data_IF_333548359408
#
_entry.id   IF_333548359408
#
_cell.length_a   1.000
_cell.length_b   1.000
_cell.length_c   1.000
_cell.angle_alpha   90.00
_cell.angle_beta   90.00
_cell.angle_gamma   90.00
#
_symmetry.space_group_name_H-M   'P 1'
#
loop_
_entity.id
_entity.type
_entity.pdbx_description
1 polymer ?
#
# COMPACT_ATOMS: atom_id res chain seq x y z
N UNK A 1 25.33 15.48 -2.34
CA UNK A 1 23.65 15.53 -2.79
C UNK A 1 23.69 14.75 -3.73
N UNK A 2 24.10 14.91 -5.29
CA UNK A 2 24.19 14.10 -6.59
C UNK A 2 24.60 13.17 -6.07
N UNK A 3 25.39 12.11 -5.46
CA UNK A 3 26.07 10.60 -5.56
C UNK A 3 25.02 10.17 -4.34
N UNK A 4 24.47 10.88 -3.95
CA UNK A 4 23.61 9.96 -3.09
C UNK A 4 22.39 9.66 -4.00
N UNK A 5 21.54 10.61 -4.26
CA UNK A 5 20.95 10.26 -5.39
C UNK A 5 21.25 9.21 -6.71
N UNK A 6 21.69 9.46 -7.63
CA UNK A 6 22.64 8.44 -7.88
C UNK A 6 22.34 6.83 -7.77
N UNK A 7 23.33 7.13 -6.04
CA UNK A 7 23.22 5.71 -5.45
C UNK A 7 22.11 5.24 -5.63
N UNK A 8 21.42 6.05 -5.01
CA UNK A 8 19.65 5.21 -4.54
C UNK A 8 18.60 5.07 -6.01
N UNK A 9 18.89 5.78 -7.14
CA UNK A 9 18.45 5.75 -8.35
C UNK A 9 19.24 4.13 -8.79
N UNK A 10 20.03 4.05 -8.73
CA UNK A 10 20.87 2.49 -9.41
C UNK A 10 20.55 1.56 -8.46
N UNK A 11 20.79 1.44 -6.70
CA UNK A 11 20.20 0.80 -6.29
C UNK A 11 18.42 -0.02 -6.66
N UNK A 12 17.86 1.18 -6.75
CA UNK A 12 16.39 1.16 -7.35
C UNK A 12 16.61 0.22 -8.63
N UNK A 13 16.98 0.58 -9.43
CA UNK A 13 16.98 -0.13 -11.04
C UNK A 13 17.93 -1.22 -10.66
N UNK A 14 18.64 -1.92 -10.04
CA UNK A 14 19.41 -3.12 -10.01
C UNK A 14 18.12 -3.83 -8.99
N UNK A 15 17.77 -3.22 -7.78
CA UNK A 15 16.11 -3.93 -7.37
C UNK A 15 15.27 -4.87 -7.85
N UNK A 16 15.06 -3.56 -9.10
CA UNK A 16 13.52 -3.98 -10.09
C UNK A 16 14.19 -4.75 -11.02
N UNK A 17 15.65 -5.06 -11.43
CA UNK A 17 16.29 -6.15 -12.41
C UNK A 17 16.16 -7.29 -11.61
N UNK A 18 16.58 -7.49 -10.05
CA UNK A 18 16.40 -8.83 -9.83
C UNK A 18 15.34 -9.46 -9.52
N UNK A 19 14.05 -8.50 -9.02
CA UNK A 19 12.74 -8.82 -8.87
C UNK A 19 12.33 -9.25 -10.24
N UNK A 20 12.73 -8.56 -11.33
CA UNK A 20 12.29 -8.96 -12.69
C UNK A 20 12.77 -10.55 -13.33
N UNK A 21 14.36 -10.54 -12.85
CA UNK A 21 14.69 -11.49 -12.80
C UNK A 21 14.57 -13.53 -12.31
N UNK A 22 14.28 -12.79 -11.05
CA UNK A 22 13.71 -13.71 -10.25
C UNK A 22 12.33 -13.98 -10.48
N UNK A 23 11.23 -13.38 -10.62
CA UNK A 23 10.14 -13.30 -11.13
C UNK A 23 9.91 -14.59 -12.27
N UNK A 24 10.77 -14.04 -13.48
CA UNK A 24 10.91 -15.07 -14.40
C UNK A 24 11.55 -16.38 -14.37
N UNK A 25 12.29 -16.66 -13.65
CA UNK A 25 12.55 -17.80 -13.69
C UNK A 25 11.66 -18.53 -12.39
N UNK A 26 11.27 -17.85 -11.19
CA UNK A 26 9.94 -18.65 -10.87
C UNK A 26 8.65 -18.76 -11.73
N UNK A 27 8.21 -17.97 -12.26
CA UNK A 27 7.06 -18.42 -13.26
C UNK A 27 7.56 -19.62 -14.13
N UNK A 28 8.89 -20.10 -14.59
CA UNK A 28 8.86 -20.60 -15.31
C UNK A 28 9.40 -22.01 -14.79
N UNK A 29 9.88 -22.30 -13.27
CA UNK A 29 10.04 -23.51 -12.58
C UNK A 29 8.56 -23.92 -11.79
N UNK A 30 7.57 -23.26 -12.50
CA UNK A 30 5.96 -23.92 -12.05
C UNK A 30 5.72 -25.13 -12.97
N UNK A 31 5.49 -25.99 -12.82
CA UNK A 31 4.91 -27.47 -13.57
C UNK A 31 3.79 -26.85 -14.16
N UNK A 32 4.06 -27.09 -15.64
CA UNK A 32 2.43 -26.86 -16.46
C UNK A 32 2.61 -25.66 -17.33
N UNK A 33 3.53 -25.04 -16.98
CA UNK A 33 3.63 -23.53 -17.84
C UNK A 33 2.63 -22.76 -17.66
N UNK A 34 2.88 -21.65 -18.42
CA UNK A 34 1.69 -20.12 -18.13
C UNK A 34 0.10 -20.99 -18.62
N UNK A 35 -0.08 -21.98 -19.37
CA UNK A 35 -1.36 -22.34 -20.37
C UNK A 35 -1.84 -23.02 -19.51
N UNK A 36 -1.34 -23.79 -18.91
CA UNK A 36 -2.10 -25.25 -18.48
C UNK A 36 -2.99 -25.26 -17.18
N UNK A 37 -3.48 -23.94 -16.63
CA UNK A 37 -4.89 -23.99 -15.89
C UNK A 37 -5.91 -23.94 -16.73
N UNK A 38 -5.66 -23.76 -17.93
CA UNK A 38 -7.06 -23.96 -18.94
C UNK A 38 -7.41 -25.45 -19.14
N UNK A 39 -7.45 -26.22 -18.97
CA UNK A 39 -8.24 -27.79 -19.07
C UNK A 39 -9.13 -27.85 -20.47
N UNK A 40 -9.15 -26.78 -21.02
CA UNK A 40 -10.00 -26.49 -22.09
C UNK A 40 -9.77 -26.64 -23.45
N UNK A 41 -8.11 -26.00 -23.54
CA UNK A 41 -7.40 -25.89 -25.11
C UNK A 41 -6.59 -27.35 -25.66
N UNK A 42 -7.62 -27.35 -27.01
CA UNK A 42 -6.68 -28.53 -27.59
C UNK A 42 -4.89 -28.59 -27.43
N UNK A 43 -4.46 -29.67 -27.47
CA UNK A 43 -2.61 -29.67 -27.35
C UNK A 43 -2.35 -28.62 -28.92
N UNK A 44 -2.92 -28.61 -30.14
CA UNK A 44 -2.49 -27.64 -31.33
C UNK A 44 -2.41 -26.44 -30.89
N UNK A 45 -3.96 -26.08 -30.30
CA UNK A 45 -3.97 -24.44 -29.86
C UNK A 45 -3.00 -23.91 -29.12
N UNK A 46 -2.48 -24.94 -27.53
CA UNK A 46 -1.26 -24.46 -26.90
C UNK A 46 0.46 -24.49 -28.07
N UNK A 47 0.43 -25.42 -28.83
CA UNK A 47 1.32 -25.00 -29.55
C UNK A 47 1.60 -23.82 -29.92
N UNK A 48 0.40 -23.57 -31.15
CA UNK A 48 0.57 -22.81 -31.62
C UNK A 48 0.25 -21.41 -30.39
N UNK A 49 0.00 -21.01 -29.85
CA UNK A 49 0.30 -20.15 -28.54
C UNK A 49 1.60 -20.80 -28.14
N UNK A 50 2.18 -21.17 -27.57
CA UNK A 50 3.60 -21.25 -27.19
C UNK A 50 4.67 -20.39 -28.46
N UNK A 51 4.48 -20.88 -29.40
CA UNK A 51 5.57 -20.79 -30.97
C UNK A 51 4.85 -18.92 -30.92
N UNK A 52 3.82 -18.24 -31.01
CA UNK A 52 3.43 -17.24 -30.73
C UNK A 52 4.09 -16.50 -30.11
N UNK A 53 4.27 -16.60 -28.89
CA UNK A 53 4.63 -15.96 -27.79
C UNK A 53 5.92 -16.32 -27.50
N UNK A 54 7.03 -17.51 -28.41
CA UNK A 54 8.21 -18.11 -28.14
C UNK A 54 8.51 -18.48 -26.50
N UNK A 55 7.61 -19.09 -26.25
CA UNK A 55 7.52 -20.32 -25.42
C UNK A 55 7.71 -21.52 -25.65
N UNK A 56 8.31 -21.84 -26.76
CA UNK A 56 9.17 -22.65 -27.95
C UNK A 56 10.61 -22.85 -27.61
N UNK A 57 11.14 -21.18 -27.14
CA UNK A 57 12.60 -21.36 -27.73
C UNK A 57 13.28 -21.43 -26.27
N UNK A 58 14.68 -21.89 -26.50
CA UNK A 58 15.66 -21.81 -24.82
C UNK A 58 15.73 -20.95 -24.43
N UNK A 59 15.31 -20.97 -22.76
CA UNK A 59 15.27 -20.43 -21.54
C UNK A 59 15.75 -19.03 -21.82
N UNK A 60 17.23 -19.27 -22.14
CA UNK A 60 17.76 -17.87 -21.98
C UNK A 60 17.93 -16.91 -23.09
N UNK A 61 16.88 -17.19 -24.17
CA UNK A 61 16.40 -16.38 -25.29
C UNK A 61 15.39 -16.10 -24.56
N UNK A 62 14.14 -16.93 -24.17
CA UNK A 62 13.02 -16.13 -23.77
C UNK A 62 13.24 -15.09 -22.39
N UNK A 63 14.59 -15.21 -22.07
CA UNK A 63 14.77 -14.08 -20.59
C UNK A 63 15.18 -13.12 -21.17
N UNK A 64 15.86 -12.93 -22.25
CA UNK A 64 16.87 -12.38 -23.02
C UNK A 64 15.59 -11.28 -23.73
N UNK A 65 14.52 -11.93 -24.15
CA UNK A 65 13.27 -11.02 -24.85
C UNK A 65 12.39 -10.74 -24.19
N UNK A 66 12.17 -11.30 -22.64
CA UNK A 66 11.69 -10.53 -21.45
C UNK A 66 12.00 -9.39 -20.57
N UNK A 67 13.30 -9.47 -20.66
CA UNK A 67 14.12 -8.04 -20.45
C UNK A 67 13.83 -7.16 -21.16
N UNK A 68 14.45 -7.39 -22.80
CA UNK A 68 14.41 -6.46 -23.30
C UNK A 68 13.14 -5.89 -24.11
N UNK A 69 11.71 -6.62 -23.88
CA UNK A 69 10.62 -5.73 -24.03
C UNK A 69 10.67 -4.81 -22.30
N UNK A 70 10.68 -5.31 -21.04
CA UNK A 70 10.81 -4.91 -19.80
C UNK A 70 11.42 -3.61 -19.75
N UNK A 71 12.56 -3.24 -20.71
CA UNK A 71 13.28 -1.85 -21.06
C UNK A 71 12.75 -1.27 -22.27
N UNK A 72 11.90 -1.49 -22.83
CA UNK A 72 11.08 -0.81 -23.77
C UNK A 72 9.79 -0.30 -22.89
N UNK A 73 9.24 -0.97 -22.22
CA UNK A 73 8.24 -0.68 -21.16
C UNK A 73 6.94 -2.00 -21.61
N UNK A 74 7.18 -2.45 -22.29
CA UNK A 74 5.88 -4.20 -22.53
C UNK A 74 6.44 -4.81 -21.78
N UNK A 75 5.31 -5.23 -20.76
CA UNK A 75 4.98 -6.21 -19.68
C UNK A 75 4.96 -7.39 -20.14
N UNK A 76 4.48 -7.21 -21.70
CA UNK A 76 4.01 -8.40 -22.55
C UNK A 76 2.51 -8.87 -22.08
N UNK A 77 1.87 -10.07 -22.98
CA UNK A 77 0.84 -10.85 -22.57
C UNK A 77 0.11 -10.86 -20.89
N UNK A 78 -1.23 -10.75 -20.85
CA UNK A 78 -1.37 -11.26 -19.73
C UNK A 78 -1.70 -12.90 -19.85
N UNK A 79 -1.11 -13.52 -19.13
CA UNK A 79 -1.49 -15.15 -18.92
C UNK A 79 -2.66 -15.66 -18.56
N UNK A 80 -3.44 -14.74 -17.75
CA UNK A 80 -4.14 -15.16 -17.20
C UNK A 80 -5.98 -14.49 -17.84
N UNK A 81 -5.70 -12.83 -18.56
CA UNK A 81 -6.49 -12.64 -19.32
C UNK A 81 -6.33 -12.53 -20.98
N UNK A 82 -7.02 -13.56 -21.61
CA UNK A 82 -6.74 -13.34 -23.07
C UNK A 82 -6.83 -12.45 -23.87
N UNK A 83 -6.18 -11.83 -24.59
CA UNK A 83 -5.97 -10.64 -25.65
C UNK A 83 -6.33 -9.73 -25.08
N UNK A 84 -5.51 -9.44 -23.55
CA UNK A 84 -5.03 -8.25 -22.92
C UNK A 84 -3.68 -8.34 -22.83
N UNK A 85 -3.25 -6.95 -22.85
CA UNK A 85 -1.49 -7.14 -22.25
C UNK A 85 -1.25 -6.69 -20.81
N UNK A 86 -0.59 -7.05 -20.39
CA UNK A 86 -0.27 -6.90 -18.62
C UNK A 86 -0.21 -5.06 -18.16
N UNK A 87 0.32 -4.67 -19.34
CA UNK A 87 0.47 -2.79 -19.01
C UNK A 87 -1.22 -2.14 -19.32
N UNK A 88 -1.91 -3.05 -20.27
CA UNK A 88 -3.32 -2.72 -20.12
C UNK A 88 -4.04 -2.90 -18.83
N UNK A 89 -3.96 -3.81 -18.37
CA UNK A 89 -4.73 -4.20 -16.98
C UNK A 89 -4.05 -3.46 -15.98
N UNK A 90 -2.82 -2.69 -15.72
CA UNK A 90 -2.53 -2.26 -14.64
C UNK A 90 -2.86 -0.67 -15.15
N UNK A 91 -2.71 -0.11 -16.35
CA UNK A 91 -2.99 1.60 -16.25
C UNK A 91 -4.80 1.57 -16.55
N UNK A 92 -5.37 0.40 -16.97
CA UNK A 92 -6.95 0.60 -16.88
C UNK A 92 -7.03 0.33 -15.13
N UNK A 93 -6.30 -0.24 -14.35
CA UNK A 93 -6.87 -0.03 -12.47
C UNK A 93 -6.11 0.42 -11.71
N UNK A 94 -4.82 1.08 -12.13
CA UNK A 94 -3.79 2.11 -11.29
C UNK A 94 -4.63 3.20 -10.79
N UNK A 95 -5.76 3.95 -11.76
CA UNK A 95 -6.46 5.08 -11.30
C UNK A 95 -7.61 5.03 -10.04
N UNK A 96 -8.17 3.33 -10.07
CA UNK A 96 -8.65 3.52 -8.74
C UNK A 96 -7.78 3.37 -7.22
N UNK A 97 -7.14 2.34 -8.11
CA UNK A 97 -5.81 1.93 -6.68
C UNK A 97 -5.60 3.57 -6.06
N UNK A 98 -4.72 3.79 -7.22
CA UNK A 98 -4.16 5.35 -6.33
C UNK A 98 -5.35 5.97 -6.01
N UNK A 99 -6.18 6.57 -6.54
CA UNK A 99 -7.16 6.99 -5.83
C UNK A 99 -7.70 6.72 -4.30
N UNK A 100 -8.30 5.01 -4.26
CA UNK A 100 -8.45 4.86 -2.90
C UNK A 100 -7.11 4.32 -1.79
N UNK A 101 -6.48 4.52 -2.44
CA UNK A 101 -5.22 4.58 -1.29
C UNK A 101 -4.76 5.75 -0.95
N UNK A 102 -4.76 6.80 -2.02
CA UNK A 102 -4.51 8.21 -1.95
C UNK A 102 -5.64 8.88 -0.43
N UNK A 103 -7.09 8.25 -0.82
CA UNK A 103 -7.72 8.61 -0.01
C UNK A 103 -7.45 8.38 1.25
N UNK A 104 -7.19 6.89 1.43
CA UNK A 104 -7.05 6.59 3.09
C UNK A 104 -5.62 6.91 3.30
N UNK A 105 -4.16 7.69 2.93
CA UNK A 105 -3.41 8.22 3.27
C UNK A 105 -3.99 9.51 3.97
N UNK A 106 -4.93 10.16 3.13
CA UNK A 106 -5.56 11.75 3.16
C UNK A 106 -6.25 11.40 4.93
N UNK A 107 -7.00 9.95 5.03
CA UNK A 107 -7.99 9.96 5.98
C UNK A 107 -6.84 9.33 7.11
N UNK A 108 -5.78 8.61 7.09
CA UNK A 108 -4.87 8.33 8.53
C UNK A 108 -4.04 9.28 8.81
N UNK A 109 -3.61 10.67 8.11
CA UNK A 109 -3.00 11.47 8.29
C UNK A 109 -3.86 12.52 8.95
N UNK A 110 -5.37 13.03 8.89
CA UNK A 110 -6.25 13.65 9.35
C UNK A 110 -6.51 13.07 10.37
N UNK A 111 -7.00 11.99 10.87
CA UNK A 111 -7.04 11.10 12.40
C UNK A 111 -6.08 10.92 13.10
N UNK A 112 -4.91 10.42 12.15
CA UNK A 112 -3.84 9.62 12.91
C UNK A 112 -3.01 10.45 13.53
N UNK A 113 -2.51 11.81 13.33
CA UNK A 113 -1.73 13.00 13.85
C UNK A 113 -2.87 13.82 14.73
N UNK A 114 -3.83 13.99 14.73
CA UNK A 114 -4.75 15.01 16.02
C UNK A 114 -4.76 13.54 17.02
N UNK A 115 -5.25 12.57 16.64
CA UNK A 115 -5.13 11.25 18.09
C UNK A 115 -3.87 10.99 18.58
N UNK A 116 -3.01 11.29 18.14
CA UNK A 116 -1.23 11.13 18.46
C UNK A 116 -0.94 12.47 19.38
N UNK A 117 -1.24 13.66 18.70
CA UNK A 117 -1.10 14.77 19.53
C UNK A 117 -2.03 14.61 20.68
N UNK A 118 -3.13 14.16 20.73
CA UNK A 118 -4.18 13.96 22.10
C UNK A 118 -3.57 13.31 23.34
N UNK A 119 -3.18 12.04 22.42
CA UNK A 119 -2.63 10.94 23.61
C UNK A 119 -1.22 11.60 23.92
N UNK A 120 -0.52 12.63 23.19
CA UNK A 120 0.84 12.95 23.82
C UNK A 120 0.44 13.98 24.94
N UNK A 121 -0.36 14.89 24.61
CA UNK A 121 -1.32 15.72 25.56
C UNK A 121 -1.81 14.93 26.79
N UNK A 122 -2.26 14.31 27.09
CA UNK A 122 -3.07 13.73 28.20
C UNK A 122 -2.30 12.41 28.40
N UNK A 123 -0.63 12.24 27.95
CA UNK A 123 0.00 11.60 28.63
C UNK A 123 -0.36 10.62 30.02
N UNK A 124 -0.42 9.91 30.48
CA UNK A 124 -1.26 8.71 31.23
C UNK A 124 -2.69 9.16 32.26
N UNK A 125 -3.72 9.98 31.16
CA UNK A 125 -4.52 9.89 31.69
C UNK A 125 -5.72 8.67 30.71
N UNK A 126 -6.55 8.74 31.25
CA UNK A 126 -7.77 7.60 30.41
C UNK A 126 -7.65 7.92 29.16
N UNK A 127 -7.73 9.43 28.41
CA UNK A 127 -8.20 9.25 27.10
C UNK A 127 -6.60 9.26 26.04
N UNK A 128 -5.43 9.16 26.91
CA UNK A 128 -4.14 8.08 26.14
C UNK A 128 -4.20 7.08 26.14
N UNK A 129 -5.18 6.81 27.16
CA UNK A 129 -4.71 4.47 27.54
C UNK A 129 -5.77 4.45 26.69
N UNK A 130 -7.19 4.75 26.30
CA UNK A 130 -8.01 4.57 25.33
C UNK A 130 -7.51 4.95 23.57
N UNK A 131 -6.98 5.86 23.11
CA UNK A 131 -6.46 5.75 22.23
C UNK A 131 -4.94 5.02 21.49
N UNK A 132 -4.20 4.66 22.79
CA UNK A 132 -3.40 3.78 22.45
C UNK A 132 -4.04 2.44 22.47
N UNK A 133 -5.16 1.87 23.20
CA UNK A 133 -6.04 0.48 22.98
C UNK A 133 -6.24 0.69 21.48
N UNK A 134 -7.13 1.34 21.15
CA UNK A 134 -8.04 1.80 20.01
C UNK A 134 -6.79 1.18 18.74
N UNK A 135 -5.69 2.12 19.01
CA UNK A 135 -4.60 1.82 17.92
C UNK A 135 -3.82 0.64 18.16
N UNK A 136 -3.58 -0.30 19.00
CA UNK A 136 -3.09 -1.16 19.20
C UNK A 136 -3.85 -2.34 18.43
N UNK A 137 -5.88 -2.01 18.76
CA UNK A 137 -6.52 -2.98 18.04
C UNK A 137 -6.42 -3.18 16.66
N UNK A 138 -6.12 -1.57 16.23
CA UNK A 138 -5.94 -1.39 14.83
C UNK A 138 -4.59 -1.43 14.07
N UNK A 139 -3.78 -1.87 14.59
CA UNK A 139 -2.20 -2.71 14.19
C UNK A 139 -2.62 -4.21 14.11
N UNK A 140 -3.37 -4.32 15.14
CA UNK A 140 -3.71 -6.46 15.12
C UNK A 140 -4.12 -6.67 14.32
N UNK A 141 -5.28 -6.13 13.91
CA UNK A 141 -6.62 -6.71 13.20
C UNK A 141 -5.96 -6.51 12.30
N UNK A 142 -6.01 -7.56 10.56
CA UNK A 142 -5.30 -7.86 9.69
C UNK A 142 -6.70 -6.91 8.64
N UNK A 143 -6.20 -6.24 7.54
CA UNK A 143 -7.20 -5.22 6.53
C UNK A 143 -7.98 -5.95 5.97
N UNK A 144 -8.30 -7.44 5.56
CA UNK A 144 -9.21 -7.93 4.97
C UNK A 144 -10.17 -8.32 6.00
N UNK A 145 -9.81 -8.47 7.37
CA UNK A 145 -11.00 -8.82 8.34
C UNK A 145 -11.97 -7.57 8.60
N UNK A 146 -10.95 -6.57 8.85
CA UNK A 146 -11.66 -5.14 8.59
C UNK A 146 -12.67 -4.58 7.81
N UNK A 147 -12.01 -5.23 6.46
CA UNK A 147 -13.25 -4.82 5.50
C UNK A 147 -14.05 -5.86 5.28
N UNK A 148 -13.92 -7.28 5.59
CA UNK A 148 -15.24 -7.94 5.71
C UNK A 148 -16.15 -7.69 6.59
N UNK A 149 -15.86 -7.34 8.06
CA UNK A 149 -16.84 -6.69 8.91
C UNK A 149 -17.25 -5.32 8.43
N UNK A 150 -16.48 -4.34 7.57
CA UNK A 150 -17.31 -3.79 7.36
C UNK A 150 -18.38 -3.56 6.74
N UNK A 151 -18.13 -4.45 5.32
CA UNK A 151 -18.95 -5.21 4.14
C UNK A 151 -20.10 -5.69 4.84
N UNK A 152 -20.01 -6.85 5.71
CA UNK A 152 -21.24 -7.51 6.41
C UNK A 152 -22.15 -6.36 7.21
N UNK A 153 -21.61 -5.51 8.21
CA UNK A 153 -22.25 -4.80 8.90
C UNK A 153 -22.74 -3.51 7.91
N UNK A 154 -22.00 -2.63 7.50
CA UNK A 154 -22.64 -1.64 6.33
C UNK A 154 -23.20 -1.70 5.20
N UNK A 155 -22.97 -2.64 4.50
CA UNK A 155 -23.26 -3.66 3.10
C UNK A 155 -24.38 -4.34 3.14
N UNK A 156 -24.07 -5.27 3.90
CA UNK A 156 -25.05 -6.48 3.98
C UNK A 156 -26.26 -6.27 4.68
N UNK A 157 -26.07 -5.83 5.95
CA UNK A 157 -26.81 -6.20 7.07
C UNK A 157 -27.95 -4.37 7.19
N UNK A 158 -27.20 -3.29 6.68
CA UNK A 158 -27.95 -2.27 7.44
C UNK A 158 -27.86 -1.65 5.94
N UNK A 159 -27.41 -2.07 5.09
CA UNK A 159 -27.44 -1.37 3.71
C UNK A 159 -27.40 -0.02 3.64
N UNK A 160 -26.64 0.42 4.20
CA UNK A 160 -26.00 1.95 4.13
C UNK A 160 -24.93 2.50 3.01
N UNK A 161 -24.22 1.44 2.99
CA UNK A 161 -23.10 1.71 2.10
C UNK A 161 -23.39 0.58 0.98
N UNK A 162 -22.79 1.25 -0.64
CA UNK A 162 -22.77 -0.07 -2.11
C UNK A 162 -21.84 -0.94 -1.41
N UNK A 163 -22.25 -2.07 -1.78
CA UNK A 163 -21.61 -3.76 -1.65
C UNK A 163 -20.61 -3.49 -2.87
N UNK A 164 -20.79 -3.02 -4.43
CA UNK A 164 -20.31 -3.32 -5.31
C UNK A 164 -19.95 -2.46 -5.98
N UNK A 165 -19.06 -1.75 -7.25
CA UNK A 165 -18.64 -1.34 -7.49
C UNK A 165 -17.81 0.04 -7.05
N UNK A 166 -17.08 1.15 -7.68
CA UNK A 166 -16.47 1.81 -7.00
C UNK A 166 -17.19 3.46 -7.88
N UNK A 167 -18.25 3.50 -8.58
CA UNK A 167 -18.78 4.54 -9.38
C UNK A 167 -19.33 6.02 -8.51
N UNK A 168 -19.50 5.75 -7.78
CA UNK A 168 -20.16 6.65 -5.85
C UNK A 168 -19.67 6.74 -5.40
N UNK A 169 -18.95 8.03 -4.50
CA UNK A 169 -18.11 8.29 -4.03
C UNK A 169 -18.70 7.60 -2.72
N UNK A 170 -19.82 7.21 -2.01
CA UNK A 170 -20.02 6.09 -0.89
C UNK A 170 -19.51 4.60 -0.90
N UNK A 171 -19.60 4.59 -2.27
CA UNK A 171 -18.57 3.17 -2.55
C UNK A 171 -17.09 3.19 -2.03
N UNK A 172 -17.07 3.52 -1.74
CA UNK A 172 -14.98 4.02 -1.23
C UNK A 172 -15.13 4.29 0.08
N UNK A 173 -16.47 4.86 0.67
CA UNK A 173 -16.11 4.65 2.20
C UNK A 173 -15.79 3.39 3.02
N UNK A 174 -16.04 2.40 2.30
CA UNK A 174 -15.69 0.99 3.36
C UNK A 174 -14.09 0.95 2.91
N UNK A 175 -13.76 0.63 1.55
CA UNK A 175 -12.50 0.31 0.85
C UNK A 175 -11.46 1.13 1.79
N UNK A 176 -11.75 2.64 1.73
CA UNK A 176 -10.56 3.54 2.05
C UNK A 176 -10.45 3.76 3.39
N UNK A 177 -11.75 2.92 4.21
CA UNK A 177 -11.70 3.13 5.65
C UNK A 177 -11.09 1.79 6.48
N UNK A 178 -11.30 0.46 5.62
CA UNK A 178 -10.47 -0.70 5.70
C UNK A 178 -9.02 -0.59 5.80
N UNK A 179 -8.31 0.47 4.78
CA UNK A 179 -7.40 0.64 4.29
C UNK A 179 -6.59 1.86 5.50
N UNK A 180 -7.32 2.56 5.66
CA UNK A 180 -6.68 3.60 6.87
C UNK A 180 -6.35 3.16 8.15
N UNK A 181 -7.38 2.26 8.61
CA UNK A 181 -7.54 1.60 10.37
C UNK A 181 -6.13 1.49 10.22
N UNK A 182 -5.17 0.48 9.41
CA UNK A 182 -3.77 0.20 9.92
C UNK A 182 -2.75 1.17 10.21
N UNK A 183 -3.03 2.19 8.94
CA UNK A 183 -1.75 3.31 8.86
C UNK A 183 -2.45 4.79 9.98
N UNK A 184 -3.17 4.72 10.28
CA UNK A 184 -3.88 5.74 11.42
C UNK A 184 -3.85 4.73 12.53
N UNK A 185 -3.77 4.13 13.06
CA UNK A 185 -3.03 3.25 14.02
C UNK A 185 -1.45 3.85 14.12
N UNK A 186 -1.34 3.06 13.58
CA UNK A 186 0.55 3.39 13.24
C UNK A 186 1.14 5.04 13.83
N UNK A 187 0.61 5.71 12.62
CA UNK A 187 0.63 7.53 13.05
C UNK A 187 0.28 7.75 13.51
N UNK A 188 -0.79 7.52 14.80
CA UNK A 188 -1.31 8.13 16.44
C UNK A 188 -0.32 7.30 17.06
N UNK A 189 0.02 6.01 16.58
CA UNK A 189 1.65 5.90 18.21
C UNK A 189 2.52 6.51 17.84
N UNK A 190 3.17 6.47 16.46
CA UNK A 190 4.48 6.97 15.59
C UNK A 190 4.61 8.81 16.46
N UNK A 191 2.75 9.38 16.06
CA UNK A 191 3.38 11.02 16.43
C UNK A 191 3.35 10.92 17.82
N UNK A 192 2.57 10.30 18.45
CA UNK A 192 2.17 10.46 20.24
C UNK A 192 4.48 10.18 20.73
N UNK A 193 4.86 8.77 20.73
CA UNK A 193 6.06 8.49 20.83
C UNK A 193 6.90 10.14 20.46
N UNK A 194 6.87 10.33 19.13
CA UNK A 194 7.77 11.76 18.66
C UNK A 194 7.64 13.15 19.81
N UNK A 195 6.50 13.27 19.46
CA UNK A 195 5.30 14.38 20.55
C UNK A 195 6.31 13.82 21.66
N UNK A 196 6.86 13.14 22.75
CA UNK A 196 6.86 12.95 24.06
C UNK A 196 8.21 12.96 24.41
N UNK A 197 8.99 12.74 23.24
CA UNK A 197 10.67 12.38 22.99
C UNK A 197 11.10 14.17 22.75
N UNK A 198 10.34 14.63 21.86
CA UNK A 198 10.39 16.46 21.77
C UNK A 198 9.79 17.15 23.36
N UNK A 199 8.96 16.49 23.84
CA UNK A 199 8.34 17.65 25.05
C UNK A 199 9.59 17.21 26.30
N UNK A 200 10.24 16.47 25.95
CA UNK A 200 11.56 15.86 27.50
C UNK A 200 12.88 16.97 26.81
N UNK A 201 12.47 17.42 26.06
CA UNK A 201 13.65 18.33 25.62
C UNK A 201 14.14 19.77 26.38
N UNK A 202 15.31 20.17 26.34
CA UNK A 202 15.41 21.26 27.43
C UNK A 202 14.80 22.49 26.58
N UNK A 203 14.60 22.18 25.30
CA UNK A 203 14.30 24.12 24.90
C UNK A 203 12.76 24.15 24.60
N UNK A 204 12.22 22.99 25.20
CA UNK A 204 10.29 22.76 26.12
C UNK A 204 10.32 23.22 27.11
N UNK A 205 11.54 23.06 28.22
CA UNK A 205 11.38 23.13 29.50
C UNK A 205 11.50 24.62 29.28
N UNK A 206 12.55 25.44 28.71
CA UNK A 206 12.60 27.16 28.42
C UNK A 206 11.73 27.72 27.85
N UNK A 207 10.72 26.89 27.37
CA UNK A 207 9.30 27.55 26.51
C UNK A 207 8.82 27.74 27.54
N UNK A 208 8.23 26.35 28.33
CA UNK A 208 7.28 26.70 29.60
C UNK A 208 7.62 27.18 30.57
N UNK A 209 9.43 27.68 30.77
CA UNK A 209 9.48 29.01 31.68
C UNK A 209 9.08 29.97 32.03
N UNK A 210 9.23 30.49 30.37
CA UNK A 210 8.68 31.37 29.84
C UNK A 210 7.23 32.00 29.63
N UNK A 211 6.46 30.79 30.13
CA UNK A 211 4.89 31.12 30.34
C UNK A 211 4.16 30.66 29.12
N UNK A 212 4.97 30.19 28.00
CA UNK A 212 4.13 29.31 26.87
C UNK A 212 2.92 28.42 27.17
N UNK A 213 1.99 28.71 26.64
CA UNK A 213 0.95 28.07 26.83
C UNK A 213 1.14 26.69 26.48
N UNK A 214 0.79 25.31 27.23
CA UNK A 214 0.71 23.82 26.68
C UNK A 214 0.62 23.72 25.52
N UNK A 215 -0.95 24.32 24.57
CA UNK A 215 -1.13 24.24 23.43
C UNK A 215 -0.41 24.37 22.29
N UNK A 216 0.56 25.62 22.39
CA UNK A 216 1.69 26.47 21.66
C UNK A 216 2.74 25.83 21.52
N UNK A 217 3.22 25.51 22.79
CA UNK A 217 4.63 24.18 22.75
C UNK A 217 4.03 23.04 21.98
N UNK A 218 2.86 22.57 22.25
CA UNK A 218 2.54 21.22 21.24
C UNK A 218 2.73 21.66 19.60
N UNK A 219 1.95 22.75 19.54
CA UNK A 219 1.42 22.89 17.86
C UNK A 219 2.57 23.58 17.47
N UNK A 220 3.05 24.72 18.12
CA UNK A 220 4.01 25.57 17.31
C UNK A 220 5.76 25.29 17.45
N UNK A 221 6.10 24.65 18.33
CA UNK A 221 7.30 24.19 19.23
C UNK A 221 7.30 22.52 19.22
N UNK A 222 6.47 21.62 19.38
CA UNK A 222 5.87 20.81 19.24
C UNK A 222 6.20 19.97 17.91
N UNK A 223 5.29 19.90 17.28
CA UNK A 223 4.97 19.66 16.09
C UNK A 223 5.75 19.73 14.99
N UNK A 224 6.39 21.01 14.99
CA UNK A 224 7.35 21.46 13.63
C UNK A 224 8.69 20.79 13.86
N UNK A 225 9.07 20.39 14.91
CA UNK A 225 10.40 19.25 14.66
C UNK A 225 10.10 17.96 15.06
#
# INVERSE_FOLDING_TARGET
>A
MAKYIVKRVAMGIFSVFIVATLTFFIMNLVPGGPFVAEKSISKAAQQALAEKYGLDKPLGVQYLNYMNSLIHGDMGLSLKQRGRTVNQIIFSKLPVSARTAGLAVVVALCVGIPLGCLSAYNRGKWADNLIIVFATCGIAIPSFISSVVLLYTFGMNLKLLPTVGLNEPAAYIMPVTALAIYPTAYITRLMRSSLLDVMGQDYMRTARAKGVSSVKILFKHALRN
#
